data_IF_611507517330
#
_entry.id   IF_611507517330
#
_cell.length_a   1.000
_cell.length_b   1.000
_cell.length_c   1.000
_cell.angle_alpha   90.00
_cell.angle_beta   90.00
_cell.angle_gamma   90.00
#
_symmetry.space_group_name_H-M   'P 1'
#
loop_
_entity.id
_entity.type
_entity.pdbx_description
1 polymer ?
#
# COMPACT_ATOMS: atom_id res chain seq x y z
N UNK A 1 -3.88 -14.02 10.84
CA UNK A 1 -3.73 -12.90 10.86
C UNK A 1 -4.31 -11.09 10.11
N UNK A 2 -4.70 -11.96 8.74
CA UNK A 2 -4.91 -10.90 7.94
C UNK A 2 -6.89 -9.77 8.13
N UNK A 3 -7.83 -11.35 9.12
CA UNK A 3 -8.68 -10.20 9.58
C UNK A 3 -8.55 -9.52 10.54
N UNK A 4 -7.52 -9.86 11.34
CA UNK A 4 -6.86 -8.61 12.75
C UNK A 4 -6.41 -7.25 11.93
N UNK A 5 -5.85 -7.82 10.85
CA UNK A 5 -5.20 -6.45 10.32
C UNK A 5 -6.54 -5.56 9.81
N UNK A 6 -7.21 -6.28 9.20
CA UNK A 6 -8.60 -5.62 8.87
C UNK A 6 -9.05 -4.77 9.35
N UNK A 7 -9.48 -5.76 10.84
CA UNK A 7 -10.10 -4.88 11.73
C UNK A 7 -9.38 -3.52 12.25
N UNK A 8 -8.05 -3.75 12.73
CA UNK A 8 -7.18 -2.81 12.77
C UNK A 8 -7.24 -1.47 12.14
N UNK A 9 -6.75 -1.94 10.55
CA UNK A 9 -6.70 -0.82 9.55
C UNK A 9 -8.35 -0.10 9.40
N UNK A 10 -9.68 -0.47 9.94
CA UNK A 10 -10.71 -0.02 9.57
C UNK A 10 -10.86 1.14 10.36
N UNK A 11 -10.15 1.18 11.69
CA UNK A 11 -10.15 2.01 12.70
C UNK A 11 -8.81 3.21 12.79
N UNK A 12 -8.17 3.18 12.19
CA UNK A 12 -6.97 4.10 11.32
C UNK A 12 -7.76 4.61 10.24
N UNK A 13 -8.21 4.07 9.34
CA UNK A 13 -9.60 5.02 8.30
C UNK A 13 -10.57 5.72 8.95
N UNK A 14 -10.93 5.35 10.04
CA UNK A 14 -11.68 6.40 10.69
C UNK A 14 -11.24 7.17 11.88
N UNK A 15 -9.91 7.40 11.66
CA UNK A 15 -9.42 8.63 12.46
C UNK A 15 -9.54 10.12 12.13
N UNK A 16 -10.08 11.34 12.88
CA UNK A 16 -9.91 12.66 12.84
C UNK A 16 -8.76 12.84 12.98
N UNK A 17 -7.71 13.35 12.46
CA UNK A 17 -6.70 14.04 12.70
C UNK A 17 -6.79 15.69 12.26
N UNK A 18 -6.41 15.96 13.30
CA UNK A 18 -6.64 17.73 13.27
C UNK A 18 -5.25 18.27 12.28
N UNK A 19 -5.20 17.14 10.82
CA UNK A 19 -3.87 17.83 9.93
C UNK A 19 -4.74 17.95 8.57
N UNK A 20 -4.36 19.02 7.81
CA UNK A 20 -4.99 19.39 6.40
C UNK A 20 -5.48 18.04 5.14
N UNK A 21 -6.88 18.13 4.98
CA UNK A 21 -7.69 17.20 3.88
C UNK A 21 -7.53 17.25 2.90
N UNK A 22 -7.37 17.97 2.18
CA UNK A 22 -6.87 18.17 1.21
C UNK A 22 -5.44 17.60 0.41
N UNK A 23 -4.36 16.82 1.25
CA UNK A 23 -2.80 16.49 0.56
C UNK A 23 -3.50 15.33 -0.82
N UNK A 24 -2.72 15.50 -2.08
CA UNK A 24 -1.93 14.83 -2.87
C UNK A 24 -1.38 14.33 -2.13
N UNK A 25 -0.86 13.92 -0.91
CA UNK A 25 0.45 13.47 -0.61
C UNK A 25 1.20 12.32 -1.23
N UNK A 26 0.56 11.53 -2.58
CA UNK A 26 0.89 10.23 -2.78
C UNK A 26 1.51 10.65 -3.68
N UNK A 27 0.94 11.58 -4.97
CA UNK A 27 1.44 12.03 -6.24
C UNK A 27 2.65 13.59 -5.74
N UNK A 28 2.31 14.30 -4.38
CA UNK A 28 2.77 15.32 -4.24
C UNK A 28 4.63 14.41 -3.47
N UNK A 29 4.56 13.39 -2.71
CA UNK A 29 5.87 12.86 -2.58
C UNK A 29 6.35 12.42 -3.23
N UNK A 30 5.56 11.51 -4.81
CA UNK A 30 6.33 11.27 -5.81
C UNK A 30 7.35 12.25 -6.27
N UNK A 31 6.27 13.43 -6.60
CA UNK A 31 6.72 14.65 -6.88
C UNK A 31 8.58 15.23 -6.80
N UNK A 32 7.90 15.29 -4.96
CA UNK A 32 9.41 15.72 -4.29
C UNK A 32 10.45 14.63 -4.80
N UNK A 33 10.25 13.40 -4.78
CA UNK A 33 11.42 12.49 -4.45
C UNK A 33 12.07 12.26 -5.47
N UNK A 34 11.30 12.65 -6.69
CA UNK A 34 11.55 12.62 -8.26
C UNK A 34 12.68 13.58 -8.42
N UNK A 35 11.76 14.63 -8.19
CA UNK A 35 13.14 16.36 -7.91
C UNK A 35 14.35 16.07 -7.32
N UNK A 36 14.12 15.37 -6.62
CA UNK A 36 15.18 15.10 -5.22
C UNK A 36 16.25 14.18 -6.56
N UNK A 37 16.04 13.17 -6.95
CA UNK A 37 16.47 12.38 -7.57
C UNK A 37 17.14 12.17 -8.60
N UNK A 38 16.58 13.41 -9.13
CA UNK A 38 17.26 14.01 -10.71
C UNK A 38 18.20 15.02 -10.26
N UNK A 39 18.57 15.23 -9.05
CA UNK A 39 19.39 16.34 -8.58
C UNK A 39 20.63 15.17 -8.53
N UNK A 40 20.55 14.10 -8.36
CA UNK A 40 21.71 12.65 -7.88
C UNK A 40 22.29 12.71 -8.76
N UNK A 41 23.59 11.61 -8.25
CA UNK A 41 24.39 10.91 -9.61
C UNK A 41 23.30 10.01 -10.30
N UNK A 42 23.02 9.62 -9.18
CA UNK A 42 21.87 8.20 -9.82
C UNK A 42 20.86 8.59 -10.81
N UNK A 43 20.09 9.66 -10.80
CA UNK A 43 19.11 10.43 -11.18
C UNK A 43 19.50 10.78 -12.83
N UNK A 44 20.70 10.86 -12.68
CA UNK A 44 21.45 11.17 -14.27
C UNK A 44 21.91 9.60 -15.04
N UNK A 45 21.43 8.39 -14.41
CA UNK A 45 21.67 7.43 -14.98
C UNK A 45 20.34 7.11 -15.47
N UNK A 46 20.51 5.80 -16.44
CA UNK A 46 19.53 5.06 -17.39
C UNK A 46 19.58 3.69 -16.09
N UNK A 47 18.19 3.78 -15.60
CA UNK A 47 17.44 2.38 -15.12
C UNK A 47 17.42 1.11 -15.35
N UNK A 48 18.08 0.10 -15.53
CA UNK A 48 18.24 -1.18 -16.47
C UNK A 48 17.02 -1.98 -15.61
N UNK A 49 15.75 -2.08 -15.83
CA UNK A 49 14.93 -2.84 -15.15
C UNK A 49 15.24 -4.30 -15.51
N UNK A 50 14.81 -5.10 -14.73
CA UNK A 50 15.38 -6.75 -14.57
C UNK A 50 14.87 -7.44 -15.37
N UNK A 51 15.46 -8.55 -16.81
CA UNK A 51 14.88 -8.78 -17.42
C UNK A 51 13.41 -9.93 -17.60
N UNK A 52 13.26 -10.69 -16.28
CA UNK A 52 12.26 -10.85 -16.07
C UNK A 52 11.14 -10.29 -16.28
N UNK A 53 10.83 -8.53 -16.60
CA UNK A 53 9.78 -8.27 -16.55
C UNK A 53 9.44 -7.65 -18.26
N UNK A 54 10.51 -8.26 -18.74
CA UNK A 54 11.29 -7.77 -20.51
C UNK A 54 9.63 -8.03 -21.16
N UNK A 55 8.63 -8.73 -21.13
CA UNK A 55 7.40 -8.54 -21.53
C UNK A 55 6.37 -7.52 -21.72
N UNK A 56 6.54 -6.62 -20.39
CA UNK A 56 5.81 -5.46 -20.16
C UNK A 56 6.42 -4.49 -19.40
N UNK A 57 8.00 -4.43 -19.24
CA UNK A 57 8.58 -3.20 -19.07
C UNK A 57 9.68 -2.66 -20.04
N UNK A 58 9.56 -1.49 -20.07
CA UNK A 58 11.06 -1.08 -20.92
C UNK A 58 12.24 -1.42 -20.69
N UNK A 59 13.27 -2.36 -21.36
CA UNK A 59 14.66 -2.51 -20.60
C UNK A 59 15.48 -1.28 -20.07
N UNK A 60 15.08 -0.47 -20.34
CA UNK A 60 16.09 1.07 -19.41
C UNK A 60 14.67 1.49 -19.63
N UNK A 61 14.84 2.65 -18.23
CA UNK A 61 13.86 3.86 -17.90
C UNK A 61 15.18 5.05 -17.55
N UNK A 62 14.37 5.99 -17.57
CA UNK A 62 15.28 7.35 -17.29
C UNK A 62 14.71 8.15 -16.35
N UNK A 63 15.00 9.29 -15.39
CA UNK A 63 13.98 9.83 -14.37
C UNK A 63 12.89 10.59 -15.38
N UNK A 64 12.81 10.68 -16.81
CA UNK A 64 12.01 11.49 -17.65
C UNK A 64 11.12 10.52 -18.00
N UNK A 65 11.34 9.40 -18.19
CA UNK A 65 10.58 8.15 -18.40
C UNK A 65 9.47 8.31 -17.51
N UNK A 66 10.10 8.31 -15.92
CA UNK A 66 9.32 7.93 -14.45
C UNK A 66 8.63 8.91 -14.56
N UNK A 67 8.45 10.31 -14.91
CA UNK A 67 8.19 12.08 -14.79
C UNK A 67 6.73 11.64 -15.46
N UNK A 68 7.15 10.99 -16.76
CA UNK A 68 5.95 11.03 -17.75
C UNK A 68 5.07 10.11 -17.27
N UNK A 69 5.11 8.87 -16.52
CA UNK A 69 4.60 7.74 -15.46
C UNK A 69 3.93 8.73 -14.55
N UNK A 70 4.50 9.53 -13.97
CA UNK A 70 3.89 9.96 -12.81
C UNK A 70 2.93 10.83 -13.07
N UNK A 71 2.73 11.65 -14.05
CA UNK A 71 1.73 12.79 -14.40
C UNK A 71 0.66 11.92 -15.87
N UNK A 72 0.44 10.63 -15.34
CA UNK A 72 0.01 9.42 -16.23
C UNK A 72 -0.76 9.05 -15.09
N UNK A 73 -0.16 8.02 -14.42
CA UNK A 73 -0.83 7.92 -13.01
C UNK A 73 -1.57 9.54 -12.12
N UNK A 74 -1.01 10.35 -12.08
CA UNK A 74 -1.87 11.82 -11.23
C UNK A 74 -3.23 11.72 -12.43
N UNK A 75 -3.15 11.14 -13.80
CA UNK A 75 -4.32 11.44 -14.43
C UNK A 75 -5.48 10.41 -14.09
N UNK A 76 -4.67 9.00 -13.85
CA UNK A 76 -5.96 8.23 -13.76
C UNK A 76 -6.18 7.96 -11.73
N UNK A 77 -5.39 8.60 -11.09
CA UNK A 77 -5.64 8.62 -9.59
C UNK A 77 -6.83 9.31 -9.55
N UNK A 78 -6.80 10.94 -9.95
CA UNK A 78 -7.75 11.89 -10.54
C UNK A 78 -9.20 11.54 -10.35
N UNK A 79 -9.48 10.55 -11.56
CA UNK A 79 -10.68 10.08 -11.16
C UNK A 79 -11.33 8.83 -10.43
N UNK A 80 -10.29 8.63 -9.54
CA UNK A 80 -11.05 7.33 -8.26
C UNK A 80 -12.45 8.01 -7.58
N UNK A 81 -12.80 7.07 -7.39
CA UNK A 81 -14.45 7.67 -6.50
C UNK A 81 -14.01 6.86 -5.01
N UNK A 82 -12.60 6.02 -5.17
CA UNK A 82 -12.33 5.99 -3.47
C UNK A 82 -12.77 7.09 -2.58
N UNK A 83 -13.29 6.49 -0.98
CA UNK A 83 -13.29 7.34 -0.21
C UNK A 83 -12.12 7.71 0.35
N UNK A 84 -11.90 9.22 0.87
CA UNK A 84 -10.95 9.77 1.51
C UNK A 84 -10.88 9.44 2.71
N UNK A 85 -10.15 9.13 3.46
CA UNK A 85 -9.81 8.42 4.38
C UNK A 85 -8.46 8.82 5.27
N UNK A 86 -8.54 9.21 6.54
CA UNK A 86 -6.59 8.69 7.28
C UNK A 86 -5.62 7.11 6.80
N UNK A 87 -5.03 7.50 6.19
CA UNK A 87 -4.67 6.07 5.59
C UNK A 87 -2.92 5.76 5.85
N UNK A 88 -2.57 4.99 5.99
CA UNK A 88 -1.52 4.39 6.91
C UNK A 88 -0.05 5.27 5.95
N UNK A 89 -0.23 4.33 4.42
CA UNK A 89 0.60 4.28 3.60
C UNK A 89 1.53 3.43 3.46
N UNK A 90 1.96 3.08 4.68
CA UNK A 90 3.12 1.98 4.66
C UNK A 90 2.60 0.56 5.39
N UNK A 91 1.47 0.26 5.35
CA UNK A 91 1.11 -1.22 6.28
C UNK A 91 2.21 -2.43 5.65
N UNK A 92 3.24 -2.53 5.78
CA UNK A 92 4.27 -3.49 5.69
C UNK A 92 4.39 -4.09 7.15
N UNK A 93 4.62 -5.57 6.87
CA UNK A 93 4.91 -6.54 8.33
C UNK A 93 5.67 -5.68 9.55
N UNK A 94 6.61 -5.19 9.02
CA UNK A 94 7.04 -4.40 10.53
C UNK A 94 6.48 -3.22 10.96
N UNK A 95 5.36 -3.04 10.67
CA UNK A 95 4.75 -1.51 11.28
C UNK A 95 3.76 -2.54 11.91
N UNK A 96 3.56 -3.80 11.72
CA UNK A 96 2.22 -4.70 12.43
C UNK A 96 3.19 -5.06 13.97
N UNK A 97 2.56 -4.58 14.74
CA UNK A 97 3.51 -5.44 16.41
C UNK A 97 2.22 -6.12 17.00
N UNK A 98 2.52 -7.56 17.57
CA UNK A 98 2.22 -8.47 18.27
C UNK A 98 2.43 -8.20 19.72
N UNK A 99 1.99 -7.33 20.30
CA UNK A 99 1.92 -7.56 22.20
C UNK A 99 2.20 -8.92 22.95
N UNK A 100 3.04 -9.23 22.92
CA UNK A 100 3.01 -10.12 24.02
C UNK A 100 1.95 -10.16 25.41
N UNK A 101 1.33 -11.34 25.63
CA UNK A 101 0.35 -10.87 26.92
C UNK A 101 0.44 -10.13 28.44
N UNK A 102 2.32 -10.21 28.46
CA UNK A 102 2.20 -9.62 29.80
C UNK A 102 2.23 -8.09 29.32
N UNK A 103 2.21 -7.21 28.21
CA UNK A 103 2.16 -5.56 27.88
C UNK A 103 1.31 -4.95 28.87
N UNK A 104 0.95 -5.00 30.06
CA UNK A 104 0.31 -4.11 30.77
C UNK A 104 -0.53 -3.09 30.17
N UNK A 105 -0.43 -2.17 29.13
CA UNK A 105 -0.45 -0.61 29.40
C UNK A 105 -1.43 -0.16 27.86
N UNK A 106 -1.77 -1.20 26.96
CA UNK A 106 -2.33 -0.86 25.79
C UNK A 106 -3.92 -1.50 25.74
N UNK A 107 -4.89 -0.30 26.25
CA UNK A 107 -6.37 -0.64 26.39
C UNK A 107 -7.33 -0.02 25.25
N UNK A 108 -7.76 -0.64 24.50
CA UNK A 108 -8.04 -0.06 23.35
C UNK A 108 -9.73 -1.24 23.29
N UNK A 109 -11.04 -1.12 23.55
CA UNK A 109 -11.77 -2.12 23.64
C UNK A 109 -12.14 -2.24 22.37
N UNK A 110 -12.57 -3.85 21.81
CA UNK A 110 -13.50 -3.72 20.55
C UNK A 110 -14.83 -3.56 20.93
N UNK A 111 -15.62 -2.79 19.51
CA UNK A 111 -16.94 -2.49 19.93
C UNK A 111 -17.79 -3.97 20.04
N UNK A 112 -17.20 -5.08 19.71
CA UNK A 112 -17.86 -6.38 19.79
C UNK A 112 -17.30 -7.22 20.93
N UNK A 113 -15.88 -6.76 21.71
CA UNK A 113 -15.77 -7.70 22.94
C UNK A 113 -16.34 -6.91 24.47
N UNK A 114 -17.45 -6.31 24.38
CA UNK A 114 -17.65 -6.09 25.45
C UNK A 114 -18.55 -7.02 25.73
N UNK A 115 -18.87 -7.85 25.43
CA UNK A 115 -20.13 -8.98 26.14
C UNK A 115 -19.74 -10.16 26.07
N UNK A 116 -18.32 -10.71 25.80
CA UNK A 116 -18.08 -12.02 26.44
C UNK A 116 -17.00 -12.13 27.13
N UNK A 117 -17.12 -13.00 28.36
CA UNK A 117 -16.35 -13.13 29.45
C UNK A 117 -15.24 -13.85 29.38
N UNK A 118 -14.80 -14.53 27.54
CA UNK A 118 -14.08 -15.26 27.85
C UNK A 118 -12.62 -14.80 26.81
N UNK A 119 -12.70 -14.00 26.58
CA UNK A 119 -11.88 -13.31 25.52
C UNK A 119 -10.35 -12.95 26.01
N UNK A 120 -9.87 -13.34 27.05
CA UNK A 120 -8.79 -13.19 27.94
C UNK A 120 -7.20 -13.44 27.19
N UNK A 121 -7.24 -13.09 25.76
CA UNK A 121 -6.34 -13.84 24.69
C UNK A 121 -6.39 -13.32 23.36
N UNK A 122 -6.76 -12.27 23.25
CA UNK A 122 -6.98 -11.67 21.77
C UNK A 122 -5.67 -11.03 21.59
N UNK A 123 -5.09 -11.46 20.88
CA UNK A 123 -3.56 -11.06 21.12
C UNK A 123 -3.51 -9.70 20.04
N UNK A 124 -3.71 -8.44 20.49
CA UNK A 124 -3.90 -6.97 20.19
C UNK A 124 -2.72 -6.70 19.47
N UNK A 125 -3.27 -6.93 18.11
CA UNK A 125 -2.45 -5.97 16.98
C UNK A 125 -2.17 -4.68 16.93
N UNK A 126 -0.97 -4.11 16.81
CA UNK A 126 -0.75 -2.88 16.96
C UNK A 126 -0.01 -2.29 15.97
N UNK A 127 -0.35 -1.08 15.18
CA UNK A 127 0.27 -0.51 13.86
C UNK A 127 1.03 0.75 14.81
N UNK A 128 1.91 0.93 13.95
CA UNK A 128 3.24 1.52 14.16
C UNK A 128 3.66 2.32 13.31
N UNK A 129 4.42 3.37 13.11
CA UNK A 129 5.12 4.11 12.10
C UNK A 129 4.72 5.00 11.15
N UNK A 130 3.63 5.62 11.24
CA UNK A 130 2.50 6.75 10.74
C UNK A 130 3.41 7.93 10.11
N UNK A 131 4.94 7.35 9.61
CA UNK A 131 5.31 9.10 9.56
C UNK A 131 5.01 9.08 7.93
N UNK A 132 4.67 7.63 7.25
CA UNK A 132 3.51 8.33 5.83
C UNK A 132 2.45 8.64 5.44
N UNK A 133 1.89 8.03 6.69
CA UNK A 133 0.40 8.48 7.24
C UNK A 133 -0.75 9.77 6.62
N UNK A 134 -1.29 10.08 6.04
CA UNK A 134 -1.83 11.21 5.54
C UNK A 134 -3.55 11.01 5.55
N UNK A 135 -4.15 12.08 4.84
CA UNK A 135 -5.57 12.29 4.04
C UNK A 135 -5.08 12.35 2.86
N UNK A 136 -5.23 11.11 1.88
CA UNK A 136 -4.94 11.34 0.71
C UNK A 136 -6.31 11.89 -0.18
N UNK A 137 -5.73 11.84 -1.51
CA UNK A 137 -7.33 12.69 -2.24
C UNK A 137 -8.25 11.23 -2.52
N UNK A 138 -9.35 11.29 -3.15
CA UNK A 138 -10.00 10.35 -3.75
C UNK A 138 -9.60 8.48 -3.55
N UNK A 139 -8.28 8.47 -3.34
CA UNK A 139 -7.48 7.31 -3.82
C UNK A 139 -6.84 6.61 -2.48
N UNK A 140 -6.89 7.08 -1.14
CA UNK A 140 -6.34 6.88 0.07
C UNK A 140 -7.04 5.43 0.41
N UNK A 141 -7.44 4.86 0.40
CA UNK A 141 -8.18 3.84 1.29
C UNK A 141 -7.50 2.59 -0.06
N UNK A 142 -7.57 2.38 -1.33
CA UNK A 142 -7.59 2.06 -1.82
C UNK A 142 -5.96 1.37 -2.36
N UNK A 143 -5.40 2.74 -2.23
CA UNK A 143 -3.69 2.58 -1.79
C UNK A 143 -3.65 1.85 -0.69
N UNK A 144 -4.27 1.67 0.44
CA UNK A 144 -3.69 1.25 1.85
C UNK A 144 -3.97 -0.27 1.47
N UNK A 145 -4.57 -0.69 0.88
CA UNK A 145 -5.20 -1.91 0.93
C UNK A 145 -4.40 -2.41 -0.27
N UNK A 146 -4.01 -1.90 -1.08
CA UNK A 146 -3.11 -2.11 -2.40
C UNK A 146 -1.76 -2.81 -1.89
N UNK A 147 -1.36 -1.88 -1.34
CA UNK A 147 -0.04 -1.56 -0.58
C UNK A 147 0.09 -2.42 0.40
N UNK A 148 -0.95 -2.96 1.09
CA UNK A 148 -0.84 -3.87 2.37
C UNK A 148 -0.95 -5.17 1.26
N UNK A 149 -1.66 -6.08 0.47
CA UNK A 149 -1.39 -6.74 -0.08
C UNK A 149 -0.01 -7.01 -1.22
N UNK A 150 -0.01 -6.05 -1.29
CA UNK A 150 1.03 -5.93 -2.79
C UNK A 150 2.64 -6.60 -1.61
N UNK A 151 2.52 -6.22 -0.32
CA UNK A 151 3.61 -6.53 1.12
C UNK A 151 3.29 -8.06 1.40
N UNK A 152 2.80 -8.55 1.19
CA UNK A 152 2.47 -10.43 1.12
C UNK A 152 3.34 -10.91 0.01
N UNK A 153 3.99 -10.33 -1.40
CA UNK A 153 4.53 -10.68 -2.41
C UNK A 153 5.90 -10.53 -1.97
N UNK A 154 6.54 -9.33 -0.45
CA UNK A 154 7.87 -9.33 -0.36
C UNK A 154 7.93 -9.66 0.86
N UNK A 155 9.39 -10.51 1.26
CA UNK A 155 10.25 -10.68 2.17
C UNK A 155 11.27 -9.90 2.16
N UNK A 156 11.28 -9.51 3.48
CA UNK A 156 12.75 -8.55 3.48
C UNK A 156 13.41 -9.11 4.90
N UNK A 157 13.29 -10.10 5.20
CA UNK A 157 14.18 -11.36 5.93
C UNK A 157 14.55 -12.22 5.69
N UNK A 158 15.09 -11.50 4.59
CA UNK A 158 16.72 -12.28 3.40
C UNK A 158 18.13 -11.85 3.90
N UNK A 159 19.02 -13.34 4.22
CA UNK A 159 20.06 -12.94 4.92
C UNK A 159 21.19 -12.58 3.55
N UNK A 160 20.91 -13.18 2.56
CA UNK A 160 21.75 -12.48 1.01
C UNK A 160 21.00 -11.48 0.08
N UNK A 161 22.39 -10.72 -0.38
CA UNK A 161 21.96 -9.39 -0.51
C UNK A 161 21.18 -10.06 -2.14
N UNK A 162 20.24 -8.85 -2.60
CA UNK A 162 19.91 -7.33 -2.15
C UNK A 162 18.89 -7.67 -0.76
N UNK A 163 19.36 -8.55 -0.02
CA UNK A 163 18.05 -8.44 1.18
C UNK A 163 16.68 -8.68 1.12
N UNK A 164 16.12 -8.80 0.04
CA UNK A 164 14.83 -9.01 0.09
C UNK A 164 14.50 -9.81 -1.40
N UNK A 165 12.97 -10.69 -1.08
CA UNK A 165 12.68 -11.74 -2.38
C UNK A 165 11.26 -10.94 -2.81
N UNK A 166 11.07 -11.58 -3.98
CA UNK A 166 9.66 -10.84 -4.34
C UNK A 166 9.02 -12.10 -4.81
N UNK A 167 7.91 -12.69 -4.13
CA UNK A 167 7.14 -13.65 -4.79
C UNK A 167 5.62 -13.46 -5.38
N UNK A 168 5.83 -13.64 -6.56
CA UNK A 168 4.27 -12.67 -7.39
C UNK A 168 3.03 -13.41 -6.39
N UNK A 169 3.34 -14.56 -6.53
CA UNK A 169 2.73 -16.15 -6.48
C UNK A 169 2.05 -15.84 -4.91
N UNK A 170 2.84 -14.93 -4.21
CA UNK A 170 2.47 -14.71 -2.95
C UNK A 170 0.95 -13.97 -2.50
N UNK A 171 1.14 -13.17 -4.08
CA UNK A 171 0.11 -12.23 -4.23
C UNK A 171 -1.45 -12.60 -3.73
N UNK A 172 -2.52 -12.14 -2.61
CA UNK A 172 -3.47 -12.27 -2.61
C UNK A 172 -4.66 -12.96 -3.25
N UNK A 173 -5.43 -14.08 -3.35
CA UNK A 173 -6.34 -14.52 -3.80
C UNK A 173 -7.26 -13.55 -4.16
N UNK A 174 -8.56 -13.03 -4.94
CA UNK A 174 -9.75 -12.74 -4.53
C UNK A 174 -10.29 -13.01 -3.37
N UNK A 175 -10.28 -14.29 -3.44
CA UNK A 175 -10.96 -15.23 -2.11
C UNK A 175 -10.90 -14.64 -0.69
N UNK A 176 -9.12 -14.22 -0.78
CA UNK A 176 -8.61 -14.09 0.39
C UNK A 176 -8.41 -12.06 0.53
N UNK A 177 -8.94 -11.69 -0.88
CA UNK A 177 -9.07 -10.37 -0.03
C UNK A 177 -10.21 -10.00 -0.14
N UNK A 178 -11.48 -11.24 -0.56
CA UNK A 178 -12.56 -10.82 -0.17
C UNK A 178 -12.93 -11.13 1.71
N UNK A 179 -12.16 -11.70 2.05
CA UNK A 179 -12.42 -12.56 3.43
C UNK A 179 -11.83 -11.20 4.75
N UNK A 180 -10.20 -10.87 3.88
CA UNK A 180 -10.29 -9.24 4.52
C UNK A 180 -10.95 -8.01 4.32
N UNK A 181 -12.01 -8.18 3.20
CA UNK A 181 -12.89 -7.09 3.05
C UNK A 181 -14.32 -7.04 3.84
N UNK A 182 -14.59 -8.39 4.14
CA UNK A 182 -15.97 -8.55 5.02
C UNK A 182 -15.28 -8.46 6.91
N UNK A 183 -14.36 -8.90 7.06
CA UNK A 183 -13.90 -8.42 7.89
C UNK A 183 -13.43 -7.02 8.49
N UNK A 184 -13.00 -6.64 7.19
CA UNK A 184 -12.92 -4.78 8.09
C UNK A 184 -14.38 -4.56 7.98
N UNK A 185 -15.17 -4.70 6.77
CA UNK A 185 -17.02 -4.34 6.86
C UNK A 185 -17.38 -4.92 7.67
N UNK A 186 -17.69 -5.60 9.11
CA UNK A 186 -17.50 -6.31 10.03
C UNK A 186 -17.48 -5.43 11.38
N UNK A 187 -16.47 -4.66 10.94
CA UNK A 187 -16.01 -4.14 11.82
C UNK A 187 -16.72 -2.30 11.69
N UNK A 188 -16.36 -2.07 10.30
CA UNK A 188 -17.21 -0.86 9.90
C UNK A 188 -18.58 -0.45 10.58
N UNK A 189 -19.23 -1.50 9.89
CA UNK A 189 -20.89 -1.90 9.80
C UNK A 189 -21.67 -2.85 10.58
N UNK A 190 -21.27 -3.15 11.88
CA UNK A 190 -21.89 -4.25 12.03
C UNK A 190 -22.93 -5.36 12.19
N UNK A 191 -23.85 -3.86 12.27
CA UNK A 191 -25.36 -3.89 11.35
C UNK A 191 -25.75 -4.30 10.10
N UNK A 192 -24.94 -4.13 9.08
CA UNK A 192 -25.00 -4.36 7.60
C UNK A 192 -25.66 -5.76 6.86
N UNK A 193 -26.72 -5.47 6.58
CA UNK A 193 -27.15 -7.70 5.79
C UNK A 193 -25.75 -7.76 5.30
N UNK A 194 -25.66 -9.19 5.14
CA UNK A 194 -24.84 -10.06 4.50
C UNK A 194 -25.22 -9.72 2.81
N UNK A 195 -26.16 -9.53 2.51
CA UNK A 195 -25.97 -9.10 0.81
C UNK A 195 -25.28 -7.66 0.55
N UNK A 196 -25.62 -6.72 1.54
CA UNK A 196 -24.66 -5.44 1.36
C UNK A 196 -23.45 -5.81 1.82
N UNK A 197 -22.97 -6.61 2.68
CA UNK A 197 -21.82 -6.61 3.35
C UNK A 197 -20.69 -7.20 1.78
N UNK A 198 -21.61 -8.65 1.35
CA UNK A 198 -20.94 -8.82 -0.20
C UNK A 198 -20.37 -8.22 -1.01
N UNK A 199 -21.95 -7.44 -1.26
CA UNK A 199 -21.99 -6.14 -2.33
C UNK A 199 -20.54 -5.48 -2.09
N UNK A 200 -20.79 -4.75 -0.95
CA UNK A 200 -19.28 -3.47 -0.88
C UNK A 200 -17.91 -4.46 -0.65
N UNK A 201 -17.47 -5.45 -0.37
CA UNK A 201 -16.48 -6.27 -0.27
C UNK A 201 -15.99 -6.84 -1.44
N UNK A 202 -17.09 -6.72 -2.85
CA UNK A 202 -16.50 -6.86 -4.13
C UNK A 202 -16.17 -5.77 -4.58
N UNK A 203 -16.98 -4.53 -4.24
CA UNK A 203 -17.11 -3.44 -4.93
C UNK A 203 -15.59 -2.72 -4.38
N UNK A 204 -14.56 -3.47 -3.21
CA UNK A 204 -13.65 -2.99 -2.64
C UNK A 204 -12.41 -3.65 -3.00
N UNK A 205 -12.63 -4.76 -3.60
CA UNK A 205 -11.68 -5.44 -4.24
C UNK A 205 -11.46 -4.49 -5.73
N UNK A 206 -12.38 -4.67 -6.94
CA UNK A 206 -12.81 -3.37 -7.80
C UNK A 206 -11.68 -1.96 -7.27
N UNK A 207 -11.89 -1.48 -6.14
CA UNK A 207 -11.42 -0.06 -5.89
C UNK A 207 -9.77 -0.10 -5.49
N UNK A 208 -9.51 -1.81 -5.54
CA UNK A 208 -8.12 -1.82 -4.60
C UNK A 208 -7.61 -1.94 -5.96
N UNK A 209 -7.67 -2.99 -6.57
CA UNK A 209 -6.90 -3.60 -7.95
C UNK A 209 -6.02 -2.45 -8.71
N UNK A 210 -6.53 -0.93 -9.22
CA UNK A 210 -6.20 -0.11 -9.77
C UNK A 210 -4.90 0.70 -9.11
N UNK A 211 -4.77 0.59 -7.63
CA UNK A 211 -3.82 0.87 -6.93
C UNK A 211 -2.24 -0.26 -6.78
N UNK A 212 -2.54 -1.46 -7.20
CA UNK A 212 -1.75 -2.23 -6.95
C UNK A 212 -0.46 -1.32 -8.04
N UNK A 213 -0.16 -1.23 -9.13
CA UNK A 213 0.92 -0.12 -9.85
C UNK A 213 1.19 0.66 -9.16
N UNK A 214 -0.03 1.67 -8.31
CA UNK A 214 0.31 3.04 -8.08
C UNK A 214 1.31 2.73 -6.63
N UNK A 215 0.61 1.31 -5.66
CA UNK A 215 1.99 1.15 -4.63
C UNK A 215 3.78 1.01 -5.18
N UNK A 216 3.48 -0.13 -6.15
CA UNK A 216 4.49 -0.07 -7.05
C UNK A 216 5.70 0.94 -7.27
N UNK A 217 4.77 1.79 -7.86
CA UNK A 217 5.56 2.85 -8.84
C UNK A 217 5.80 3.80 -7.25
N UNK A 218 5.05 4.27 -6.53
CA UNK A 218 5.19 5.27 -5.42
C UNK A 218 6.78 4.08 -4.43
N UNK A 219 6.55 3.11 -4.27
CA UNK A 219 8.33 2.67 -3.51
C UNK A 219 8.84 2.35 -4.23
N UNK A 220 8.79 2.18 -5.38
CA UNK A 220 9.69 2.01 -6.61
C UNK A 220 10.63 3.47 -6.88
N UNK A 221 9.92 4.24 -6.94
CA UNK A 221 11.11 5.84 -6.83
C UNK A 221 11.67 6.22 -5.71
N UNK A 222 10.66 5.54 -4.28
CA UNK A 222 11.09 5.99 -2.97
C UNK A 222 12.61 4.75 -3.00
N UNK A 223 12.68 3.93 -3.49
CA UNK A 223 13.78 3.21 -3.52
C UNK A 223 14.69 3.18 -4.35
N UNK A 224 14.79 4.07 -5.53
CA UNK A 224 15.57 4.54 -6.21
C UNK A 224 16.45 5.77 -5.29
N UNK A 225 15.45 6.39 -4.97
CA UNK A 225 15.81 7.74 -4.02
C UNK A 225 16.39 7.31 -3.08
N UNK A 226 16.51 6.67 -1.74
CA UNK A 226 16.97 5.79 -0.99
C UNK A 226 18.45 5.57 -1.52
N UNK A 227 19.00 5.17 -3.04
CA UNK A 227 20.13 4.97 -3.19
C UNK A 227 21.24 5.89 -2.43
N UNK A 228 20.70 7.22 -2.40
CA UNK A 228 21.73 8.29 -2.35
C UNK A 228 21.66 8.70 -1.15
N UNK A 229 20.79 8.80 -0.14
CA UNK A 229 20.44 9.06 0.89
C UNK A 229 20.42 8.22 2.38
N UNK A 230 19.76 6.89 2.13
CA UNK A 230 20.01 5.87 3.34
C UNK A 230 21.42 5.44 3.28
N UNK A 231 21.79 5.15 4.87
CA UNK A 231 22.55 4.45 4.87
C UNK A 231 22.89 3.20 5.08
N UNK A 232 21.70 2.60 5.29
CA UNK A 232 21.05 1.28 5.19
C UNK A 232 21.63 0.22 4.32
N UNK A 233 21.97 -0.54 4.62
CA UNK A 233 22.62 -1.84 3.77
C UNK A 233 21.77 -3.00 3.09
N UNK A 234 21.11 -2.13 2.12
CA UNK A 234 19.99 -2.74 1.94
C UNK A 234 20.32 -2.23 0.33
N UNK A 235 19.43 -3.70 -1.15
CA UNK A 235 19.88 -2.97 -2.20
C UNK A 235 18.18 -2.49 -3.03
N UNK A 236 18.98 -1.13 -2.31
CA UNK A 236 17.36 -0.21 -2.66
C UNK A 236 17.22 0.01 -4.26
N UNK A 237 18.58 -0.07 -4.95
CA UNK A 237 18.76 -0.07 -6.06
C UNK A 237 18.10 -0.99 -7.27
N UNK A 238 18.23 -2.23 -6.60
CA UNK A 238 17.77 -3.29 -7.11
C UNK A 238 15.93 -3.60 -6.77
N UNK A 239 15.87 -3.04 -5.22
CA UNK A 239 14.67 -2.80 -5.28
C UNK A 239 13.63 -1.83 -5.67
N UNK A 240 14.21 -1.09 -6.28
CA UNK A 240 13.27 0.22 -7.06
C UNK A 240 13.39 -0.47 -8.42
N UNK A 241 14.31 -0.37 -8.93
CA UNK A 241 13.87 -1.44 -10.49
C UNK A 241 12.88 -2.71 -10.48
N UNK A 242 13.12 -3.60 -9.15
CA UNK A 242 12.03 -4.23 -9.59
C UNK A 242 10.52 -3.99 -9.39
N UNK A 243 10.49 -3.17 -8.62
CA UNK A 243 9.15 -2.49 -7.95
C UNK A 243 8.57 -1.59 -9.59
N UNK A 244 9.39 -0.85 -9.91
CA UNK A 244 9.19 -0.40 -11.32
C UNK A 244 8.98 -1.27 -12.67
N UNK A 245 9.40 -2.96 -12.71
CA UNK A 245 9.10 -3.62 -13.47
C UNK A 245 7.89 -4.26 -13.12
N UNK A 246 7.52 -4.45 -11.86
CA UNK A 246 6.13 -4.43 -11.49
C UNK A 246 5.06 -3.53 -11.98
N UNK A 247 5.08 -2.19 -11.58
CA UNK A 247 4.31 -0.99 -12.05
C UNK A 247 3.91 -1.53 -13.51
N UNK A 248 4.84 -1.57 -14.67
CA UNK A 248 4.62 -1.49 -15.90
C UNK A 248 4.04 -2.80 -15.91
N UNK A 249 3.87 -3.68 -15.60
CA UNK A 249 3.41 -5.12 -15.87
C UNK A 249 2.06 -5.13 -15.41
N UNK A 250 1.73 -4.24 -14.01
CA UNK A 250 0.68 -3.95 -13.78
C UNK A 250 -0.26 -2.76 -14.33
N UNK A 251 0.53 -1.74 -15.21
CA UNK A 251 0.37 -0.89 -15.39
C UNK A 251 -1.18 -0.77 -15.94
N UNK A 252 -1.92 -1.49 -16.72
CA UNK A 252 -3.05 -1.83 -17.69
C UNK A 252 -4.04 -1.68 -16.47
N UNK A 253 -4.16 -2.11 -15.37
CA UNK A 253 -5.08 -1.93 -14.36
C UNK A 253 -5.55 -0.38 -13.99
N UNK A 254 -4.59 1.03 -13.96
CA UNK A 254 -4.93 1.77 -13.80
C UNK A 254 -5.80 2.35 -14.49
N UNK A 255 -6.12 1.73 -15.84
CA UNK A 255 -7.29 2.64 -17.37
C UNK A 255 -8.54 1.83 -16.34
N UNK A 256 -8.82 1.50 -15.45
CA UNK A 256 -10.05 0.88 -14.68
C UNK A 256 -10.46 2.24 -14.19
N UNK A 257 -9.45 3.08 -14.08
CA UNK A 257 -9.97 4.28 -13.19
C UNK A 257 -10.42 5.42 -14.26
N UNK A 258 -10.19 5.13 -15.67
CA UNK A 258 -10.24 6.08 -16.52
C UNK A 258 -11.69 5.57 -17.38
N UNK A 259 -12.03 4.05 -17.68
CA UNK A 259 -13.36 3.42 -18.23
C UNK A 259 -14.46 4.01 -16.81
N UNK A 260 -14.50 3.63 -15.82
CA UNK A 260 -15.46 4.25 -15.05
C UNK A 260 -16.10 6.01 -14.74
N UNK A 261 -15.44 6.52 -16.04
CA UNK A 261 -15.43 8.22 -15.29
C UNK A 261 -16.35 8.54 -16.80
N UNK A 262 -17.01 7.49 -17.77
CA UNK A 262 -17.90 7.43 -18.97
C UNK A 262 -19.53 7.48 -18.50
#
# INVERSE_FOLDING_TARGET
>A
MSCKIAQRLVRVHQLEVPIWKEPDYLCGALSRWLKQLMQTPSGAREFVIPSCYADSAPQIITCEDIANELDFLKKCVSKSKSIVTFCHNDLQEGNILLPRSSSGNIITPSITQRNSPSATNASRLVIIDFEYASYNHRCARGFDFANHFVEYSINYDVDKAPFYEIDEHQFPSEELQYDFFVSYLNELEPFSSVAECDKKARAMIEETRPFVPVSHFFWGVWGLLQVEVSPVDFGFAEYGRDRLGLYYKNKHLLLQLLEDSS
#
